data_IF_248096031619
#
_entry.id   IF_248096031619
#
_cell.length_a   1.000
_cell.length_b   1.000
_cell.length_c   1.000
_cell.angle_alpha   90.00
_cell.angle_beta   90.00
_cell.angle_gamma   90.00
#
_symmetry.space_group_name_H-M   'P 1'
#
loop_
_entity.id
_entity.type
_entity.pdbx_description
1 polymer ?
#
# COMPACT_ATOMS: atom_id res chain seq x y z
N UNK A 1 -22.45 -14.74 6.58
CA UNK A 1 -21.91 -13.25 8.18
C UNK A 1 -21.44 -12.48 6.95
N UNK A 2 -21.65 -11.07 7.46
CA UNK A 2 -21.04 -9.85 7.22
C UNK A 2 -19.99 -9.42 7.60
N UNK A 3 -18.47 -9.20 6.91
CA UNK A 3 -17.51 -8.68 8.03
C UNK A 3 -17.06 -7.31 7.19
N UNK A 4 -17.69 -6.12 7.65
CA UNK A 4 -17.89 -4.82 7.64
C UNK A 4 -15.73 -4.22 8.16
N UNK A 5 -15.56 -4.08 7.14
CA UNK A 5 -14.22 -3.83 7.03
C UNK A 5 -14.27 -1.92 7.70
N UNK A 6 -14.35 -1.64 8.58
CA UNK A 6 -14.46 0.12 9.36
C UNK A 6 -12.94 0.38 9.09
N UNK A 7 -13.06 1.17 7.68
CA UNK A 7 -12.21 1.85 7.29
C UNK A 7 -11.89 2.84 8.24
N UNK A 8 -10.77 3.07 9.25
CA UNK A 8 -10.55 4.03 10.30
C UNK A 8 -9.95 4.84 9.66
N UNK A 9 -10.16 5.77 8.57
CA UNK A 9 -9.94 6.93 8.49
C UNK A 9 -10.44 7.84 9.85
N UNK A 10 -9.27 8.38 10.84
CA UNK A 10 -9.79 8.85 11.76
C UNK A 10 -8.26 9.55 11.55
N UNK A 11 -8.25 10.82 10.81
CA UNK A 11 -7.44 12.11 10.89
C UNK A 11 -8.09 12.86 11.97
N UNK A 12 -7.59 12.51 13.37
CA UNK A 12 -7.59 13.17 14.47
C UNK A 12 -6.87 14.45 14.68
N UNK A 13 -7.21 15.47 14.21
CA UNK A 13 -6.21 16.66 14.79
C UNK A 13 -5.39 16.37 16.26
N UNK A 14 -4.21 16.66 15.22
CA UNK A 14 -2.96 16.61 16.77
C UNK A 14 -3.20 18.26 17.18
N UNK A 15 -3.64 18.90 17.91
CA UNK A 15 -3.96 20.31 19.09
C UNK A 15 -2.30 20.27 19.20
N UNK A 16 -1.99 21.56 18.36
CA UNK A 16 -0.52 22.42 18.26
C UNK A 16 -0.50 23.11 19.39
N UNK A 17 -0.21 22.28 20.73
CA UNK A 17 0.35 22.63 22.20
C UNK A 17 1.61 23.42 21.88
N UNK A 18 1.22 24.59 22.02
CA UNK A 18 2.27 25.68 22.35
C UNK A 18 3.27 25.25 23.53
N UNK A 19 4.40 24.98 23.58
CA UNK A 19 5.16 25.60 24.92
C UNK A 19 6.33 26.66 24.69
N UNK A 20 6.37 27.39 26.39
CA UNK A 20 7.81 28.40 25.79
C UNK A 20 8.88 28.60 25.53
N UNK A 21 8.92 29.75 24.84
CA UNK A 21 10.58 29.67 24.07
C UNK A 21 11.19 31.09 25.69
N UNK A 22 11.73 30.38 26.06
CA UNK A 22 13.11 31.21 26.79
C UNK A 22 14.06 30.26 26.80
N UNK A 23 15.05 30.79 26.30
CA UNK A 23 16.93 30.60 26.33
C UNK A 23 17.30 29.29 25.86
N UNK A 24 17.41 28.79 24.46
CA UNK A 24 17.48 27.44 23.55
C UNK A 24 18.14 27.53 22.90
N UNK A 25 19.96 27.48 23.15
CA UNK A 25 20.60 27.68 21.65
C UNK A 25 21.14 26.38 21.31
N UNK A 26 20.99 25.29 22.43
CA UNK A 26 21.60 23.87 21.52
C UNK A 26 20.79 22.90 22.33
N UNK A 27 20.51 23.01 22.99
CA UNK A 27 19.74 21.78 23.82
C UNK A 27 18.46 21.28 23.44
N UNK A 28 17.99 22.65 22.68
CA UNK A 28 16.18 22.71 22.03
C UNK A 28 16.29 21.70 20.71
N UNK A 29 17.38 22.08 19.65
CA UNK A 29 17.89 21.65 18.49
C UNK A 29 18.22 19.81 18.91
N UNK A 30 18.71 19.48 19.61
CA UNK A 30 18.92 18.32 20.02
C UNK A 30 17.72 17.69 19.85
N UNK A 31 16.97 17.98 20.85
CA UNK A 31 15.61 17.43 21.79
C UNK A 31 14.32 17.56 20.45
N UNK A 32 14.69 18.62 19.71
CA UNK A 32 13.72 18.70 18.44
C UNK A 32 13.94 17.31 17.16
N UNK A 33 15.07 17.05 17.34
CA UNK A 33 16.05 16.26 15.89
C UNK A 33 15.48 14.89 16.53
N UNK A 34 15.30 14.60 18.26
CA UNK A 34 15.34 12.97 18.81
C UNK A 34 14.02 13.23 18.38
N UNK A 35 12.94 14.25 18.94
CA UNK A 35 11.30 14.06 18.95
C UNK A 35 11.17 13.36 17.30
N UNK A 36 11.61 13.94 16.33
CA UNK A 36 11.56 13.88 15.14
C UNK A 36 11.92 12.51 14.60
N UNK A 37 13.16 11.86 14.97
CA UNK A 37 13.68 10.68 15.00
C UNK A 37 12.47 9.77 15.27
N UNK A 38 12.21 10.00 16.81
CA UNK A 38 11.16 9.13 17.56
C UNK A 38 10.06 9.30 16.75
N UNK A 39 9.27 9.93 16.13
CA UNK A 39 8.17 10.74 15.52
C UNK A 39 8.37 9.60 14.28
N UNK A 40 9.02 9.47 13.48
CA UNK A 40 9.75 8.64 12.23
C UNK A 40 9.52 7.50 12.49
N UNK A 41 10.32 6.79 13.66
CA UNK A 41 10.06 5.65 13.70
C UNK A 41 9.05 4.26 14.13
N UNK A 42 8.13 5.45 14.75
CA UNK A 42 6.56 5.35 15.09
C UNK A 42 6.08 4.69 13.43
N UNK A 43 6.04 5.95 12.87
CA UNK A 43 5.43 6.04 11.15
C UNK A 43 6.41 4.85 10.77
N UNK A 44 7.33 4.48 11.10
CA UNK A 44 7.79 3.66 9.97
C UNK A 44 7.41 2.14 10.80
N UNK A 45 6.42 1.83 11.77
CA UNK A 45 6.32 0.59 12.03
C UNK A 45 4.36 0.50 11.80
N UNK A 46 4.16 1.67 11.40
CA UNK A 46 2.48 2.02 10.98
C UNK A 46 2.01 2.10 9.65
N UNK A 47 2.73 2.84 8.97
CA UNK A 47 2.94 2.52 7.44
C UNK A 47 2.93 1.23 6.66
N UNK A 48 2.27 0.72 5.96
CA UNK A 48 2.65 -0.14 4.82
C UNK A 48 3.23 0.69 3.67
N UNK A 49 4.35 0.08 3.12
CA UNK A 49 5.63 0.01 2.15
C UNK A 49 5.61 -0.24 1.10
N UNK A 50 5.37 -0.22 -0.02
CA UNK A 50 5.64 -1.11 -1.29
C UNK A 50 7.34 -0.69 -1.61
N UNK A 51 7.87 -1.82 -1.93
CA UNK A 51 9.04 -2.17 -2.72
C UNK A 51 10.45 -1.78 -1.30
N UNK A 52 11.59 -1.02 -1.82
CA UNK A 52 12.60 -0.38 -1.51
C UNK A 52 11.92 0.92 -0.11
N UNK A 53 11.01 1.35 -0.30
CA UNK A 53 10.77 2.52 0.23
C UNK A 53 10.79 2.65 1.73
N UNK A 54 10.53 1.28 2.75
CA UNK A 54 10.96 0.95 3.93
C UNK A 54 12.14 1.14 4.26
N UNK A 55 12.92 0.96 3.39
CA UNK A 55 14.60 0.58 3.31
C UNK A 55 14.94 2.06 3.30
N UNK A 56 15.10 2.58 2.27
CA UNK A 56 15.17 3.91 2.12
C UNK A 56 14.51 4.68 3.64
N UNK A 57 13.12 5.00 4.02
CA UNK A 57 13.03 5.66 5.26
C UNK A 57 13.62 5.32 6.77
N UNK A 58 14.20 3.85 6.81
CA UNK A 58 14.95 3.50 7.64
C UNK A 58 16.86 4.06 7.45
N UNK A 59 16.55 4.38 6.36
CA UNK A 59 17.92 4.99 5.79
C UNK A 59 18.06 6.44 6.57
N UNK A 60 17.26 7.24 6.16
CA UNK A 60 17.33 8.46 6.62
C UNK A 60 17.01 8.80 8.09
N UNK A 61 16.40 8.05 8.90
CA UNK A 61 15.98 7.88 10.53
C UNK A 61 17.72 7.67 10.81
N UNK A 62 18.52 6.73 10.12
CA UNK A 62 19.68 6.00 10.50
C UNK A 62 21.01 7.23 10.60
N UNK A 63 20.67 8.01 9.09
CA UNK A 63 21.17 9.42 9.01
C UNK A 63 21.40 10.63 10.47
N UNK A 64 20.12 10.53 10.39
CA UNK A 64 19.74 11.81 11.82
C UNK A 64 20.27 11.24 13.17
N UNK A 65 20.28 9.86 13.29
CA UNK A 65 20.61 9.22 14.30
C UNK A 65 22.04 9.08 14.53
N UNK A 66 23.10 9.15 12.95
CA UNK A 66 24.59 9.53 13.14
C UNK A 66 24.88 11.17 13.31
N UNK A 67 24.39 11.77 12.76
CA UNK A 67 24.47 13.28 13.24
C UNK A 67 24.09 13.40 15.01
N UNK A 68 23.16 12.87 15.22
CA UNK A 68 22.56 13.64 16.81
C UNK A 68 23.40 13.10 17.80
N UNK A 69 24.34 11.95 17.58
CA UNK A 69 25.28 10.75 18.10
C UNK A 69 26.46 11.46 17.91
N UNK A 70 26.95 12.71 17.73
CA UNK A 70 28.35 13.08 17.15
C UNK A 70 29.13 14.02 18.45
N UNK A 71 29.94 13.76 19.11
CA UNK A 71 30.38 13.93 20.60
C UNK A 71 30.21 15.76 20.07
N UNK A 72 30.78 16.03 18.91
CA UNK A 72 31.14 17.91 18.84
C UNK A 72 29.94 18.10 17.50
N UNK A 73 28.44 18.16 17.83
CA UNK A 73 27.98 18.65 16.67
C UNK A 73 27.01 20.16 16.40
N UNK A 74 27.37 20.82 15.99
CA UNK A 74 26.54 22.45 15.68
C UNK A 74 25.44 22.17 15.94
N UNK A 75 24.81 23.54 16.46
CA UNK A 75 22.80 23.69 16.21
C UNK A 75 22.57 23.80 14.50
N UNK A 76 23.64 24.49 13.58
CA UNK A 76 23.38 24.32 12.54
C UNK A 76 23.30 23.02 11.47
N UNK A 77 23.92 21.81 12.18
CA UNK A 77 24.20 20.73 11.90
C UNK A 77 22.76 19.88 11.87
N UNK A 78 22.59 20.61 13.65
CA UNK A 78 21.15 19.55 13.62
C UNK A 78 19.79 20.00 13.28
N UNK A 79 20.24 21.38 13.28
CA UNK A 79 18.40 21.96 12.13
C UNK A 79 18.87 21.88 11.16
N UNK A 80 19.97 21.48 9.99
CA UNK A 80 20.21 20.87 8.53
C UNK A 80 19.42 19.37 9.04
N UNK A 81 20.00 18.93 9.70
CA UNK A 81 19.92 16.83 9.97
C UNK A 81 17.95 16.90 10.12
N UNK A 82 17.37 18.11 10.66
CA UNK A 82 15.98 17.61 10.70
C UNK A 82 15.61 18.49 10.09
N UNK A 83 15.65 19.37 9.18
CA UNK A 83 14.67 19.99 7.68
C UNK A 83 14.85 18.60 6.48
N UNK A 84 16.15 17.46 6.72
CA UNK A 84 16.60 16.99 5.51
C UNK A 84 15.49 15.82 6.23
N UNK A 85 15.67 15.33 7.24
CA UNK A 85 14.87 14.41 7.87
C UNK A 85 13.76 14.64 7.08
N UNK A 86 12.84 15.27 7.18
CA UNK A 86 11.65 15.73 7.49
C UNK A 86 11.45 15.89 5.86
N UNK A 87 12.14 16.61 5.16
CA UNK A 87 12.37 16.82 3.63
C UNK A 87 12.26 15.27 2.84
N UNK A 88 12.68 14.22 3.15
CA UNK A 88 13.28 13.43 2.73
C UNK A 88 12.22 12.39 2.85
N UNK A 89 11.74 12.07 4.24
CA UNK A 89 11.18 11.26 4.85
C UNK A 89 9.70 11.73 4.02
N UNK A 90 8.87 12.62 4.16
CA UNK A 90 8.29 13.95 3.23
C UNK A 90 8.09 12.86 1.53
N UNK A 91 9.28 12.98 1.21
CA UNK A 91 9.01 12.69 -0.53
C UNK A 91 9.06 11.24 -0.85
N UNK A 92 9.39 10.54 0.42
CA UNK A 92 9.40 9.02 0.44
C UNK A 92 8.35 8.61 0.89
N UNK A 93 7.73 9.23 1.59
CA UNK A 93 6.36 8.95 2.15
C UNK A 93 4.83 9.01 0.64
N UNK A 94 5.52 10.46 0.03
CA UNK A 94 4.24 11.03 -1.50
C UNK A 94 4.72 9.76 -2.34
N UNK A 95 6.11 9.21 -2.61
CA UNK A 95 6.02 7.97 -3.83
C UNK A 95 5.36 6.72 -3.59
N UNK A 96 5.65 6.49 -1.98
CA UNK A 96 5.40 5.36 -1.32
C UNK A 96 3.32 5.16 -1.89
N UNK A 97 3.15 6.42 -1.28
CA UNK A 97 1.94 6.42 -1.62
C UNK A 97 1.12 6.42 -2.96
N UNK A 98 1.89 7.26 -3.64
CA UNK A 98 1.90 7.27 -5.29
C UNK A 98 1.75 5.48 -6.28
N UNK A 99 2.55 4.42 -5.37
CA UNK A 99 2.77 3.26 -5.59
C UNK A 99 1.79 2.56 -5.03
N UNK A 100 1.39 2.80 -3.61
CA UNK A 100 0.11 2.18 -3.74
C UNK A 100 -0.98 2.00 -4.09
N UNK A 101 -1.62 3.86 -4.52
CA UNK A 101 -2.30 4.30 -4.92
C UNK A 101 -2.45 3.55 -6.37
N UNK A 102 -1.51 3.05 -6.97
CA UNK A 102 -1.16 2.04 -8.31
C UNK A 102 -1.44 0.65 -8.21
N UNK A 103 -1.08 0.14 -6.87
CA UNK A 103 -1.62 -1.03 -6.24
C UNK A 103 -2.83 -1.31 -6.31
N UNK A 104 -3.74 -0.32 -5.80
CA UNK A 104 -5.29 -0.24 -5.63
C UNK A 104 -6.10 -0.49 -7.12
N UNK A 105 -5.21 0.46 -8.20
CA UNK A 105 -6.26 0.79 -9.54
C UNK A 105 -5.92 -0.49 -9.84
N UNK A 106 -4.74 -1.16 -9.74
CA UNK A 106 -4.34 -2.38 -10.28
C UNK A 106 -5.11 -3.80 -10.01
N UNK A 107 -5.58 -3.37 -8.33
CA UNK A 107 -6.22 -4.58 -7.80
C UNK A 107 -7.93 -4.54 -8.23
N UNK A 108 -8.45 -2.75 -8.72
CA UNK A 108 -9.88 -2.83 -9.22
C UNK A 108 -9.89 -3.43 -10.30
N UNK A 109 -9.04 -2.92 -11.33
CA UNK A 109 -9.04 -3.15 -12.63
C UNK A 109 -9.27 -5.13 -12.41
N UNK A 110 -8.69 -6.06 -11.73
CA UNK A 110 -8.79 -7.12 -11.91
C UNK A 110 -10.25 -7.31 -11.13
N UNK A 111 -10.59 -6.62 -10.11
CA UNK A 111 -12.18 -7.42 -9.57
C UNK A 111 -13.28 -6.80 -10.93
N UNK A 112 -12.98 -6.06 -11.32
CA UNK A 112 -14.02 -5.81 -12.38
C UNK A 112 -13.69 -6.76 -13.75
N UNK A 113 -12.90 -7.40 -14.10
CA UNK A 113 -12.50 -8.63 -14.71
C UNK A 113 -13.24 -10.25 -14.24
N UNK A 114 -13.03 -9.82 -12.83
CA UNK A 114 -13.98 -11.00 -12.01
C UNK A 114 -15.37 -11.02 -12.37
N UNK A 115 -15.85 -9.68 -12.04
CA UNK A 115 -17.18 -9.35 -12.11
C UNK A 115 -17.82 -10.12 -13.23
N UNK A 116 -16.64 -9.73 -14.53
CA UNK A 116 -16.97 -9.94 -16.10
C UNK A 116 -17.81 -11.54 -16.00
N UNK A 117 -17.01 -12.69 -15.46
CA UNK A 117 -16.88 -14.00 -15.28
C UNK A 117 -18.61 -14.10 -14.44
N UNK A 118 -18.63 -13.48 -13.26
CA UNK A 118 -20.03 -13.63 -12.82
C UNK A 118 -21.00 -13.50 -13.56
N UNK A 119 -21.40 -11.84 -13.55
CA UNK A 119 -22.33 -11.55 -15.27
C UNK A 119 -22.17 -12.95 -16.42
N UNK A 120 -21.16 -13.14 -16.84
CA UNK A 120 -20.82 -14.45 -18.19
C UNK A 120 -21.86 -15.49 -17.51
N UNK A 121 -21.35 -15.98 -16.72
CA UNK A 121 -21.64 -17.00 -15.40
C UNK A 121 -23.44 -16.89 -15.34
N UNK A 122 -23.81 -15.85 -14.94
CA UNK A 122 -25.51 -15.40 -14.55
C UNK A 122 -25.87 -15.35 -15.70
N UNK A 123 -25.74 -14.65 -17.15
CA UNK A 123 -26.89 -14.04 -17.86
C UNK A 123 -26.72 -15.36 -19.56
N UNK A 124 -25.20 -15.84 -19.62
CA UNK A 124 -24.74 -16.54 -20.93
C UNK A 124 -25.15 -17.94 -20.82
N UNK A 125 -24.76 -18.43 -19.19
CA UNK A 125 -24.91 -20.07 -19.31
C UNK A 125 -26.30 -20.31 -18.33
N UNK A 126 -26.81 -19.08 -17.98
CA UNK A 126 -28.20 -19.62 -17.54
C UNK A 126 -29.02 -20.89 -17.74
N UNK A 127 -28.85 -20.70 -19.18
CA UNK A 127 -30.00 -22.54 -19.83
C UNK A 127 -28.63 -23.61 -19.42
N UNK A 128 -26.86 -23.38 -19.14
CA UNK A 128 -26.12 -24.67 -19.10
C UNK A 128 -25.80 -24.65 -17.49
N UNK A 129 -26.46 -25.35 -17.13
CA UNK A 129 -26.38 -25.66 -15.73
C UNK A 129 -24.95 -26.30 -15.51
N UNK A 130 -24.56 -27.29 -16.18
CA UNK A 130 -22.88 -27.55 -16.25
C UNK A 130 -22.08 -27.01 -16.07
N UNK A 131 -21.38 -26.02 -17.57
CA UNK A 131 -20.91 -25.05 -17.83
C UNK A 131 -20.98 -24.00 -16.66
N UNK A 132 -21.95 -23.65 -16.50
CA UNK A 132 -21.83 -22.47 -14.84
C UNK A 132 -21.30 -23.32 -13.98
N UNK A 133 -21.70 -24.27 -13.30
CA UNK A 133 -21.04 -24.97 -12.03
C UNK A 133 -19.34 -24.57 -12.63
N UNK A 134 -18.91 -24.51 -13.68
CA UNK A 134 -17.49 -24.98 -13.95
C UNK A 134 -16.83 -23.78 -13.84
N UNK A 135 -17.52 -22.74 -14.64
CA UNK A 135 -17.40 -21.30 -14.33
C UNK A 135 -16.97 -20.35 -12.81
N UNK A 136 -18.36 -21.05 -12.43
CA UNK A 136 -18.56 -20.88 -10.78
C UNK A 136 -17.20 -20.78 -9.94
N UNK A 137 -16.93 -22.28 -10.20
CA UNK A 137 -15.82 -22.61 -9.33
C UNK A 137 -14.65 -22.19 -9.46
N UNK A 138 -14.56 -22.02 -10.95
CA UNK A 138 -12.93 -21.59 -11.38
C UNK A 138 -12.48 -19.89 -10.93
N UNK A 139 -13.97 -19.03 -11.14
CA UNK A 139 -13.48 -17.79 -10.54
C UNK A 139 -13.87 -17.29 -9.29
N UNK A 140 -14.39 -19.09 -8.73
CA UNK A 140 -13.79 -18.69 -6.79
C UNK A 140 -12.74 -18.93 -6.51
N UNK A 141 -12.26 -19.26 -7.06
CA UNK A 141 -10.27 -19.80 -6.93
C UNK A 141 -10.05 -18.76 -7.72
N UNK A 142 -10.45 -18.12 -8.10
CA UNK A 142 -9.24 -16.98 -8.46
C UNK A 142 -9.43 -15.90 -7.86
N UNK A 143 -10.73 -15.79 -7.11
CA UNK A 143 -11.24 -14.91 -6.44
C UNK A 143 -10.33 -15.03 -5.10
N UNK A 144 -10.78 -15.98 -4.27
CA UNK A 144 -9.61 -16.43 -3.15
C UNK A 144 -8.30 -16.18 -3.37
N UNK A 145 -7.72 -16.35 -4.42
CA UNK A 145 -6.23 -15.81 -4.57
C UNK A 145 -6.18 -14.22 -4.77
N UNK A 146 -6.94 -14.09 -5.20
CA UNK A 146 -7.14 -12.50 -5.56
C UNK A 146 -6.96 -11.95 -4.07
N UNK A 147 -8.12 -12.54 -2.99
CA UNK A 147 -8.46 -11.67 -1.85
C UNK A 147 -7.30 -11.61 -1.31
N UNK A 148 -6.19 -13.31 -1.08
CA UNK A 148 -5.40 -13.33 -0.06
C UNK A 148 -3.99 -12.53 -0.54
N UNK A 149 -4.16 -12.08 -2.00
CA UNK A 149 -2.53 -10.67 -2.08
C UNK A 149 -2.68 -9.79 -1.51
N UNK A 150 -1.67 -9.77 -0.81
CA UNK A 150 -1.34 -8.04 0.06
C UNK A 150 -1.52 -7.15 -1.18
N UNK A 151 -1.72 -5.78 -0.41
CA UNK A 151 -1.68 -4.92 -1.68
C UNK A 151 -0.37 -4.45 -2.65
N UNK A 152 0.49 -4.26 -1.74
CA UNK A 152 1.94 -4.47 -1.97
C UNK A 152 2.02 -4.87 -2.85
N UNK A 153 1.50 -6.40 -3.04
CA UNK A 153 1.87 -7.36 -4.19
C UNK A 153 1.28 -6.68 -5.67
N UNK A 154 0.55 -6.05 -5.97
CA UNK A 154 -0.34 -5.52 -6.91
C UNK A 154 0.45 -5.12 -8.49
N UNK A 155 1.65 -5.36 -8.68
CA UNK A 155 2.39 -4.97 -9.45
C UNK A 155 1.65 -4.90 -10.90
N UNK A 156 2.15 -4.53 -11.89
CA UNK A 156 1.71 -5.18 -13.52
C UNK A 156 1.63 -5.66 -13.45
N UNK A 157 2.97 -6.66 -13.49
CA UNK A 157 3.16 -8.01 -13.99
C UNK A 157 2.25 -8.80 -13.14
N UNK A 158 1.72 -8.86 -12.12
CA UNK A 158 0.68 -9.51 -11.60
C UNK A 158 -0.30 -8.98 -11.78
N UNK A 159 -1.27 -8.10 -11.88
CA UNK A 159 -2.30 -7.65 -12.61
C UNK A 159 -2.46 -8.44 -13.75
N UNK A 160 -1.03 -8.41 -15.05
CA UNK A 160 -1.06 -8.86 -16.07
C UNK A 160 -1.49 -10.95 -16.13
N UNK A 161 -0.25 -11.00 -15.32
CA UNK A 161 -0.76 -12.74 -14.60
C UNK A 161 -2.12 -12.80 -14.42
N UNK A 162 -2.94 -12.10 -13.74
CA UNK A 162 -4.32 -12.58 -13.52
C UNK A 162 -5.38 -11.90 -14.22
N UNK A 163 -5.14 -11.26 -15.58
CA UNK A 163 -5.66 -11.12 -16.41
C UNK A 163 -5.80 -12.31 -17.62
N UNK A 164 -4.59 -12.83 -18.00
CA UNK A 164 -4.42 -13.85 -18.64
C UNK A 164 -4.84 -15.43 -18.41
N UNK A 165 -5.29 -15.49 -16.47
CA UNK A 165 -5.91 -16.54 -15.93
C UNK A 165 -7.20 -16.33 -16.24
N UNK A 166 -7.97 -15.31 -16.08
CA UNK A 166 -8.78 -14.78 -16.27
C UNK A 166 -9.59 -14.89 -17.99
N UNK A 167 -8.67 -14.17 -18.78
CA UNK A 167 -9.09 -14.67 -20.21
C UNK A 167 -8.90 -16.06 -20.38
N UNK A 168 -8.15 -16.80 -20.31
CA UNK A 168 -8.03 -18.21 -20.46
C UNK A 168 -9.01 -18.78 -20.09
N UNK A 169 -9.72 -18.82 -18.70
CA UNK A 169 -10.79 -19.01 -18.21
C UNK A 169 -12.55 -18.81 -18.96
N UNK A 170 -12.53 -17.61 -19.13
CA UNK A 170 -13.18 -17.34 -20.69
C UNK A 170 -13.57 -18.07 -21.71
N UNK A 171 -11.97 -17.60 -22.41
CA UNK A 171 -12.07 -18.83 -23.37
C UNK A 171 -12.21 -20.19 -23.73
N UNK A 172 -11.73 -20.98 -22.62
CA UNK A 172 -11.93 -21.96 -23.14
C UNK A 172 -13.33 -22.83 -22.49
N UNK A 173 -14.37 -21.75 -21.49
CA UNK A 173 -15.59 -21.67 -21.45
C UNK A 173 -16.21 -21.58 -22.68
N UNK A 174 -15.87 -20.29 -23.51
CA UNK A 174 -16.26 -20.05 -24.82
C UNK A 174 -16.56 -21.36 -25.72
N UNK A 175 -15.03 -21.80 -25.83
CA UNK A 175 -15.08 -22.91 -26.58
C UNK A 175 -15.85 -23.97 -26.25
N UNK A 176 -15.99 -24.77 -25.20
CA UNK A 176 -17.08 -25.47 -24.53
C UNK A 176 -18.20 -25.54 -25.27
N UNK A 177 -19.11 -23.93 -24.78
CA UNK A 177 -20.24 -23.51 -25.41
C UNK A 177 -20.87 -24.08 -26.77
N UNK A 178 -19.31 -22.84 -27.73
CA UNK A 178 -19.83 -23.58 -29.16
C UNK A 178 -19.75 -25.08 -29.94
N UNK A 179 -18.57 -25.82 -29.17
CA UNK A 179 -18.86 -27.42 -29.16
C UNK A 179 -20.06 -28.33 -28.82
N UNK A 180 -20.92 -27.79 -27.70
CA UNK A 180 -21.77 -28.52 -27.53
C UNK A 180 -23.08 -27.81 -28.12
N UNK A 181 -23.55 -26.93 -28.97
CA UNK A 181 -24.42 -26.18 -29.41
C UNK A 181 -24.24 -26.88 -31.18
#
# INVERSE_FOLDING_TARGET
MKKNIKLLLSISSISSLFLPLVAISCSNQKTKLEAKIKESEIQLSNIEFANDFQEEFKNEIINAKKILSKEQVTNEELKNAEINLVNNLKKILDKNKQVIEEYFNNQELISRKINELKEYAHEKLSNNRELKAKLVKQYEEIQEEFNNLKSVNWTLEKTEEFKKKIDKVLNDIKKETMNKN
#
